data_IF_788703398773
#
_entry.id   IF_788703398773
#
_cell.length_a   1.000
_cell.length_b   1.000
_cell.length_c   1.000
_cell.angle_alpha   90.00
_cell.angle_beta   90.00
_cell.angle_gamma   90.00
#
_symmetry.space_group_name_H-M   'P 1'
#
loop_
_entity.id
_entity.type
_entity.pdbx_description
1 polymer ?
#
# COMPACT_ATOMS: atom_id res chain seq x y z
N UNK A 1 -20.40 49.52 -7.49
CA UNK A 1 -18.74 49.68 -6.68
C UNK A 1 -18.41 48.81 -5.68
N UNK A 2 -18.02 47.25 -5.66
CA UNK A 2 -17.88 46.78 -4.74
C UNK A 2 -16.87 47.62 -3.20
N UNK A 3 -17.62 47.42 -2.20
CA UNK A 3 -16.82 47.85 -1.10
C UNK A 3 -15.37 46.93 -0.83
N UNK A 4 -14.45 47.62 -0.52
CA UNK A 4 -13.26 46.78 0.45
C UNK A 4 -13.67 45.20 1.18
N UNK A 5 -14.48 45.76 2.04
CA UNK A 5 -15.13 44.32 2.83
C UNK A 5 -15.05 42.95 1.81
N UNK A 6 -16.06 43.51 0.90
CA UNK A 6 -16.59 42.41 -0.05
C UNK A 6 -16.00 41.71 -0.80
N UNK A 7 -14.46 42.19 -1.31
CA UNK A 7 -13.51 41.93 -2.18
C UNK A 7 -13.13 41.07 -1.04
N UNK A 8 -12.66 41.12 -0.03
CA UNK A 8 -11.74 40.62 1.09
C UNK A 8 -12.44 38.98 1.57
N UNK A 9 -13.84 39.47 1.17
CA UNK A 9 -14.64 38.33 1.81
C UNK A 9 -14.46 37.27 0.78
N UNK A 10 -14.77 37.92 -0.48
CA UNK A 10 -14.61 36.75 -1.69
C UNK A 10 -13.67 36.24 -1.99
N UNK A 11 -12.45 36.66 -1.25
CA UNK A 11 -10.92 36.24 -1.80
C UNK A 11 -11.22 34.93 -0.54
N UNK A 12 -11.71 35.54 0.68
CA UNK A 12 -11.04 34.38 1.54
C UNK A 12 -12.04 33.08 1.58
N UNK A 13 -13.43 33.03 0.68
CA UNK A 13 -13.87 32.53 0.40
C UNK A 13 -13.38 31.61 -0.63
N UNK A 14 -12.68 31.48 -2.00
CA UNK A 14 -12.18 31.20 -2.74
C UNK A 14 -11.06 30.31 -2.35
N UNK A 15 -10.15 31.13 -1.02
CA UNK A 15 -8.96 30.27 -0.68
C UNK A 15 -9.43 28.74 0.05
N UNK A 16 -10.70 29.00 0.74
CA UNK A 16 -10.94 28.34 1.82
C UNK A 16 -11.79 27.16 0.52
N UNK A 17 -12.20 27.54 -0.41
CA UNK A 17 -12.95 26.67 -1.62
C UNK A 17 -11.43 25.52 -2.00
N UNK A 18 -10.24 26.67 -2.77
CA UNK A 18 -9.71 25.93 -2.93
C UNK A 18 -8.53 25.02 -1.98
N UNK A 19 -8.31 25.13 -0.93
CA UNK A 19 -7.96 24.69 0.15
C UNK A 19 -8.48 23.51 0.98
N UNK A 20 -9.95 23.59 0.83
CA UNK A 20 -10.99 22.24 0.75
C UNK A 20 -10.53 21.22 -0.01
N UNK A 21 -10.68 21.60 -1.46
CA UNK A 21 -10.85 20.28 -2.44
C UNK A 21 -9.11 20.07 -2.40
N UNK A 22 -8.29 20.51 -1.97
CA UNK A 22 -6.84 19.96 -2.35
C UNK A 22 -6.74 19.50 -1.30
N UNK A 23 -7.27 19.44 -0.01
CA UNK A 23 -7.43 18.50 1.31
C UNK A 23 -8.26 17.39 0.83
N UNK A 24 -9.60 17.50 -0.23
CA UNK A 24 -10.61 16.31 -0.55
C UNK A 24 -9.73 15.78 -1.29
N UNK A 25 -8.70 16.01 -2.13
CA UNK A 25 -7.78 15.49 -3.54
C UNK A 25 -6.80 14.63 -2.76
N UNK A 26 -6.20 15.22 -1.69
CA UNK A 26 -5.14 14.71 -0.83
C UNK A 26 -5.70 12.95 0.05
N UNK A 27 -6.73 12.92 0.47
CA UNK A 27 -7.30 12.43 1.14
C UNK A 27 -7.90 10.97 0.42
N UNK A 28 -8.44 11.02 -1.28
CA UNK A 28 -9.13 10.50 -1.80
C UNK A 28 -8.11 10.43 -2.91
N UNK A 29 -6.55 10.34 -2.77
CA UNK A 29 -5.67 10.38 -3.47
C UNK A 29 -4.84 8.36 -2.88
N UNK A 30 -5.46 7.84 -2.18
CA UNK A 30 -5.20 6.59 -1.72
C UNK A 30 -4.69 6.44 -0.37
N UNK A 31 -5.41 5.76 0.58
CA UNK A 31 -4.54 4.81 1.62
C UNK A 31 -4.35 3.73 0.86
N UNK A 32 -3.15 3.25 0.77
CA UNK A 32 -3.00 2.16 0.44
C UNK A 32 -1.98 1.72 2.22
N UNK A 33 -2.16 0.51 2.25
CA UNK A 33 -1.92 -0.41 3.31
C UNK A 33 -1.10 -1.67 2.90
N UNK A 34 -0.06 -1.67 3.93
CA UNK A 34 0.89 -2.95 3.42
C UNK A 34 1.48 -3.43 4.96
N UNK A 35 1.70 -5.33 4.97
CA UNK A 35 1.72 -5.28 6.09
C UNK A 35 3.19 -6.34 6.23
N UNK A 36 4.08 -6.40 6.19
CA UNK A 36 5.45 -7.66 6.65
C UNK A 36 4.90 -8.53 6.53
N UNK A 37 4.87 -9.86 5.79
CA UNK A 37 3.90 -11.23 6.54
C UNK A 37 4.90 -11.93 7.48
N UNK A 38 3.92 -12.51 8.60
CA UNK A 38 4.51 -13.32 9.35
C UNK A 38 4.54 -14.81 8.87
N UNK A 39 5.68 -15.43 9.11
CA UNK A 39 5.79 -16.75 8.63
C UNK A 39 6.06 -17.35 9.82
N UNK A 40 4.83 -18.76 9.55
CA UNK A 40 4.93 -19.51 11.23
C UNK A 40 5.30 -20.94 10.59
N UNK A 41 5.18 -21.99 11.39
CA UNK A 41 4.85 -23.10 10.90
C UNK A 41 3.96 -23.93 11.52
N UNK A 42 2.45 -24.61 10.41
CA UNK A 42 1.37 -24.94 11.44
C UNK A 42 1.33 -26.68 11.92
N UNK A 43 1.74 -26.90 13.06
CA UNK A 43 2.19 -28.25 13.73
C UNK A 43 0.83 -28.96 13.60
N UNK A 44 -0.60 -27.74 13.41
CA UNK A 44 -1.69 -28.80 13.88
C UNK A 44 -2.59 -29.47 12.62
N UNK A 45 -1.08 -29.35 11.33
CA UNK A 45 -1.90 -30.09 10.06
C UNK A 45 -1.17 -30.98 10.45
N UNK A 46 -1.29 -32.15 10.15
CA UNK A 46 -0.99 -33.56 9.92
C UNK A 46 0.42 -33.69 9.09
N UNK A 47 0.64 -32.85 8.48
CA UNK A 47 1.93 -32.45 6.95
C UNK A 47 2.19 -31.17 7.70
N UNK A 48 3.44 -31.60 7.84
CA UNK A 48 4.61 -29.74 7.98
C UNK A 48 3.89 -28.85 6.98
N UNK A 49 3.45 -27.93 7.28
CA UNK A 49 3.15 -27.00 6.68
C UNK A 49 3.43 -25.39 7.03
N UNK A 50 3.10 -24.60 5.94
CA UNK A 50 3.81 -23.40 6.22
C UNK A 50 2.59 -22.06 5.99
N UNK A 51 2.07 -21.54 7.15
CA UNK A 51 1.64 -20.25 7.13
C UNK A 51 1.82 -18.66 7.06
N UNK A 52 1.56 -18.57 6.15
CA UNK A 52 2.13 -16.91 6.25
C UNK A 52 0.41 -16.01 5.95
N UNK A 53 1.19 -15.47 7.09
CA UNK A 53 -0.26 -14.14 7.68
C UNK A 53 0.33 -13.02 7.05
N UNK A 54 -0.77 -12.10 6.99
CA UNK A 54 -0.31 -10.46 6.75
C UNK A 54 -1.65 -9.76 6.88
N UNK A 55 -1.70 -9.19 7.79
CA UNK A 55 -3.05 -8.69 8.72
C UNK A 55 -3.45 -7.55 7.41
N UNK A 56 -2.81 -6.79 7.32
CA UNK A 56 -3.17 -5.23 6.32
C UNK A 56 -2.91 -4.91 5.11
N UNK A 57 -3.59 -5.36 4.25
CA UNK A 57 -3.29 -5.24 2.70
C UNK A 57 -4.58 -4.04 2.07
N UNK A 58 -3.94 -3.62 1.06
CA UNK A 58 -5.02 -2.63 0.15
C UNK A 58 -4.07 -2.03 -1.11
N UNK A 59 -4.70 -2.09 -2.03
CA UNK A 59 -5.57 -3.06 -2.73
C UNK A 59 -5.13 -4.64 -2.48
N UNK A 60 -6.36 -4.98 -2.94
CA UNK A 60 -5.97 -6.77 -2.78
C UNK A 60 -4.79 -6.88 -3.17
N UNK A 61 -4.26 -7.99 -2.86
CA UNK A 61 -2.61 -8.55 -3.31
C UNK A 61 -3.10 -9.87 -4.17
N UNK A 62 -1.78 -10.57 -5.17
CA UNK A 62 -1.57 -11.46 -4.97
C UNK A 62 -0.63 -11.99 -4.27
N UNK A 63 -0.96 -13.91 -4.11
CA UNK A 63 0.41 -14.54 -3.34
C UNK A 63 0.77 -15.74 -3.90
N UNK A 64 2.19 -15.66 -4.04
CA UNK A 64 3.11 -16.56 -4.95
C UNK A 64 3.81 -17.35 -3.92
N UNK A 65 4.03 -18.68 -4.38
CA UNK A 65 4.37 -19.49 -3.09
C UNK A 65 5.56 -20.20 -4.27
N UNK A 66 6.87 -19.67 -3.67
CA UNK A 66 8.13 -20.16 -4.11
C UNK A 66 9.29 -21.25 -3.00
N UNK A 67 9.91 -21.87 -4.17
CA UNK A 67 10.98 -22.71 -3.34
C UNK A 67 12.25 -22.42 -3.52
N UNK A 68 13.51 -22.68 -2.88
CA UNK A 68 14.94 -22.26 -2.86
C UNK A 68 15.17 -22.76 -4.16
N UNK A 69 14.63 -24.61 -4.17
CA UNK A 69 15.19 -25.69 -4.67
C UNK A 69 14.97 -25.63 -6.64
N UNK A 70 13.37 -24.41 -6.46
CA UNK A 70 12.98 -24.86 -8.05
C UNK A 70 12.35 -22.96 -7.85
N UNK A 71 13.06 -22.37 -8.05
CA UNK A 71 12.43 -20.75 -8.43
C UNK A 71 11.65 -20.45 -9.35
N UNK A 72 11.17 -21.52 -9.98
CA UNK A 72 10.35 -21.32 -11.28
C UNK A 72 9.46 -22.19 -11.74
N UNK A 73 9.44 -23.10 -10.23
CA UNK A 73 7.22 -23.70 -9.90
C UNK A 73 6.84 -22.58 -8.89
N UNK A 74 5.66 -22.26 -9.73
CA UNK A 74 4.96 -21.96 -8.78
C UNK A 74 4.25 -22.88 -8.07
N UNK A 75 3.87 -22.88 -6.83
CA UNK A 75 3.78 -23.61 -5.61
C UNK A 75 2.71 -23.19 -4.97
N UNK A 76 1.77 -21.99 -5.81
CA UNK A 76 0.67 -21.47 -5.10
C UNK A 76 -0.51 -22.46 -5.46
N UNK A 77 -0.85 -23.54 -6.53
CA UNK A 77 -1.68 -24.11 -6.62
C UNK A 77 -1.52 -25.16 -5.55
N UNK A 78 -0.58 -25.48 -4.71
CA UNK A 78 -0.73 -26.85 -3.81
C UNK A 78 -1.20 -25.85 -2.14
N UNK A 79 -0.97 -24.62 -2.70
CA UNK A 79 -1.35 -23.41 -1.68
C UNK A 79 -2.97 -23.43 -1.10
N UNK A 80 -3.18 -22.82 -0.13
CA UNK A 80 -4.24 -22.88 0.07
C UNK A 80 -4.69 -21.52 0.63
N UNK A 81 -4.84 -20.36 -0.11
CA UNK A 81 -4.81 -18.78 -0.05
C UNK A 81 -6.60 -18.05 0.15
N UNK A 82 -6.66 -17.79 1.25
CA UNK A 82 -7.94 -16.97 1.71
C UNK A 82 -7.57 -15.33 2.27
N UNK A 83 -8.54 -14.41 1.62
CA UNK A 83 -8.50 -13.20 1.58
C UNK A 83 -9.66 -12.84 2.76
N UNK A 84 -9.49 -12.06 3.91
CA UNK A 84 -10.76 -11.82 4.72
C UNK A 84 -10.21 -10.25 5.35
N UNK A 85 -11.94 -9.80 5.00
CA UNK A 85 -11.75 -8.18 4.82
C UNK A 85 -12.02 -7.87 6.38
N UNK A 86 -11.13 -7.10 6.98
CA UNK A 86 -11.25 -6.19 7.57
C UNK A 86 -12.04 -4.99 7.47
N UNK A 87 -13.22 -4.70 8.04
CA UNK A 87 -13.95 -3.70 7.53
C UNK A 87 -14.04 -2.48 8.24
N UNK A 88 -13.13 -2.62 9.77
CA UNK A 88 -12.66 -1.46 10.59
C UNK A 88 -11.54 -1.02 9.53
N UNK A 89 -10.64 -0.93 9.10
CA UNK A 89 -9.82 -0.52 8.34
C UNK A 89 -9.53 -0.68 7.12
N UNK A 90 -10.64 -1.32 6.43
CA UNK A 90 -11.08 -1.29 4.72
C UNK A 90 -9.57 -2.16 3.98
N UNK A 91 -8.98 -2.95 4.71
CA UNK A 91 -7.69 -3.48 4.42
C UNK A 91 -7.95 -5.02 4.63
N UNK A 92 -7.67 -5.87 3.51
CA UNK A 92 -7.31 -7.78 3.18
C UNK A 92 -6.52 -8.28 4.52
N UNK A 93 -6.78 -8.82 5.53
CA UNK A 93 -5.77 -9.91 6.18
C UNK A 93 -5.95 -11.15 4.88
N UNK A 94 -4.94 -11.43 5.00
CA UNK A 94 -4.18 -12.11 3.69
C UNK A 94 -3.58 -13.56 4.86
N UNK A 95 -4.19 -15.05 4.34
CA UNK A 95 -3.64 -15.99 4.62
C UNK A 95 -3.74 -17.10 4.02
N UNK A 96 -2.18 -17.74 3.24
CA UNK A 96 -2.11 -18.55 2.95
C UNK A 96 -1.27 -19.28 3.48
N UNK A 97 -1.78 -21.04 3.35
CA UNK A 97 -1.26 -22.14 3.77
C UNK A 97 -0.35 -22.96 2.54
N UNK A 98 0.83 -23.38 3.00
CA UNK A 98 1.25 -24.13 1.79
C UNK A 98 1.27 -25.44 2.41
N UNK A 99 0.77 -26.44 1.87
CA UNK A 99 0.87 -27.90 2.25
C UNK A 99 2.46 -29.05 1.67
N UNK A 100 2.39 -30.13 2.06
CA UNK A 100 3.50 -30.84 1.59
C UNK A 100 4.80 -30.05 1.68
N UNK A 101 5.45 -29.40 2.80
CA UNK A 101 6.84 -29.03 3.00
C UNK A 101 7.74 -30.04 2.89
N UNK A 102 8.77 -30.11 2.66
CA UNK A 102 9.78 -31.10 2.88
C UNK A 102 11.23 -30.32 3.37
N UNK A 103 11.31 -31.15 4.30
CA UNK A 103 12.39 -30.73 5.97
C UNK A 103 13.47 -30.35 4.91
N UNK A 104 14.43 -29.54 5.63
CA UNK A 104 15.56 -28.89 4.81
C UNK A 104 15.47 -27.90 3.88
N UNK A 105 14.75 -27.81 3.32
CA UNK A 105 14.20 -26.42 2.05
C UNK A 105 13.37 -25.17 2.96
N UNK A 106 13.85 -24.04 1.86
CA UNK A 106 13.57 -22.41 2.31
C UNK A 106 12.46 -23.06 1.27
N UNK A 107 11.26 -22.08 2.03
CA UNK A 107 10.37 -21.03 1.24
C UNK A 107 9.89 -19.99 1.45
N UNK A 108 9.52 -19.47 0.24
CA UNK A 108 8.98 -17.99 0.37
C UNK A 108 7.32 -17.63 -0.05
N UNK A 109 6.90 -16.93 0.63
CA UNK A 109 5.82 -16.42 0.47
C UNK A 109 5.87 -15.24 0.00
N UNK A 110 5.99 -14.66 -1.60
CA UNK A 110 5.52 -13.71 -1.90
C UNK A 110 3.86 -12.92 -2.02
N UNK A 111 3.59 -11.79 -1.43
CA UNK A 111 2.55 -11.41 -1.62
C UNK A 111 2.96 -9.82 -1.98
N UNK A 112 2.60 -9.56 -3.24
CA UNK A 112 2.62 -8.50 -3.54
C UNK A 112 1.56 -7.88 -4.61
N UNK A 113 1.24 -6.52 -4.91
CA UNK A 113 0.43 -5.97 -5.66
C UNK A 113 0.87 -4.39 -6.84
N UNK A 114 0.62 -3.70 -7.50
CA UNK A 114 1.02 -2.70 -8.32
C UNK A 114 1.64 -1.39 -7.72
N UNK A 115 2.17 -1.63 -6.15
CA UNK A 115 2.62 -0.88 -5.35
C UNK A 115 3.70 -1.41 -4.27
N UNK A 116 3.39 -2.57 -4.38
CA UNK A 116 4.57 -2.95 -2.89
C UNK A 116 4.31 -4.75 -2.98
N UNK A 117 5.21 -5.33 -2.58
CA UNK A 117 5.92 -6.31 -2.81
C UNK A 117 6.39 -7.05 -1.07
N UNK A 118 5.83 -7.65 -0.15
CA UNK A 118 6.03 -8.37 1.03
C UNK A 118 6.55 -9.64 0.62
N UNK A 119 7.93 -10.17 1.21
CA UNK A 119 8.17 -11.30 1.03
C UNK A 119 8.55 -11.94 2.25
N UNK A 120 8.02 -13.17 3.18
CA UNK A 120 8.73 -13.93 4.18
C UNK A 120 8.72 -15.17 3.64
N UNK A 121 10.31 -15.50 4.06
CA UNK A 121 10.85 -16.75 4.18
C UNK A 121 11.16 -16.90 5.19
N UNK A 122 10.92 -18.70 5.62
CA UNK A 122 11.06 -19.83 5.86
C UNK A 122 12.07 -21.21 5.47
N UNK A 123 13.16 -21.09 6.43
CA UNK A 123 13.68 -22.70 6.35
C UNK A 123 13.48 -23.30 7.53
N UNK A 124 13.18 -24.55 7.18
CA UNK A 124 13.26 -25.71 8.58
C UNK A 124 14.41 -26.26 8.45
N UNK A 125 14.81 -26.26 9.46
CA UNK A 125 16.15 -27.61 9.36
C UNK A 125 15.76 -28.12 10.35
N UNK A 126 16.47 -29.87 10.64
CA UNK A 126 16.07 -30.97 11.74
C UNK A 126 16.50 -29.97 13.49
N UNK A 127 17.56 -28.91 13.16
CA UNK A 127 17.59 -28.47 14.49
C UNK A 127 16.92 -27.20 14.82
N UNK A 128 16.91 -26.24 13.62
CA UNK A 128 16.59 -24.92 13.66
C UNK A 128 15.25 -24.24 12.73
N UNK A 129 14.49 -23.60 13.30
CA UNK A 129 13.70 -22.92 12.31
C UNK A 129 13.70 -21.09 11.92
N UNK A 130 14.49 -20.93 10.73
CA UNK A 130 14.68 -19.98 10.55
C UNK A 130 13.93 -19.06 9.57
N UNK A 131 13.51 -17.83 10.17
CA UNK A 131 12.36 -16.26 9.93
C UNK A 131 12.86 -15.79 9.17
N UNK A 132 12.53 -15.53 7.90
CA UNK A 132 13.15 -14.23 7.50
C UNK A 132 11.97 -13.03 6.82
N UNK A 133 11.87 -11.75 6.68
CA UNK A 133 10.48 -11.09 6.25
C UNK A 133 11.18 -10.24 6.10
N UNK A 134 10.56 -9.32 4.42
CA UNK A 134 11.18 -8.19 4.19
C UNK A 134 10.10 -7.33 3.04
N UNK A 135 10.57 -5.98 2.97
CA UNK A 135 9.39 -5.50 2.23
C UNK A 135 9.64 -4.51 1.36
N UNK A 136 9.40 -4.45 0.13
CA UNK A 136 9.90 -3.46 -1.13
C UNK A 136 8.86 -2.98 -2.06
N UNK A 137 8.97 -1.51 -1.99
CA UNK A 137 8.05 -0.90 -2.16
C UNK A 137 8.58 -0.67 -3.87
N UNK A 138 7.28 -0.81 -4.41
CA UNK A 138 7.04 -0.76 -6.00
C UNK A 138 6.91 0.37 -6.55
N UNK A 139 7.64 1.57 -6.68
CA UNK A 139 7.76 2.66 -6.90
C UNK A 139 6.40 3.28 -8.00
N UNK A 140 5.35 3.79 -7.78
CA UNK A 140 4.22 3.67 -8.49
C UNK A 140 4.98 5.01 -9.22
N UNK A 141 5.03 5.62 -10.29
CA UNK A 141 5.23 6.32 -10.91
C UNK A 141 4.14 7.17 -10.48
N UNK A 142 4.07 7.89 -9.55
CA UNK A 142 3.62 8.88 -9.48
C UNK A 142 4.15 10.15 -9.66
N UNK A 143 3.28 10.36 -11.14
CA UNK A 143 3.46 11.55 -12.12
C UNK A 143 3.39 12.69 -11.11
N UNK A 144 3.77 13.34 -10.77
CA UNK A 144 3.58 14.86 -10.21
C UNK A 144 3.12 15.36 -11.07
N UNK A 145 1.49 15.41 -11.51
CA UNK A 145 0.81 16.35 -12.78
C UNK A 145 0.73 17.85 -11.55
N UNK A 146 2.21 18.24 -11.81
CA UNK A 146 1.92 19.38 -10.46
C UNK A 146 0.81 20.29 -10.90
N UNK A 147 0.28 20.91 -9.92
CA UNK A 147 -0.91 21.93 -10.23
C UNK A 147 0.22 22.96 -11.50
N UNK A 148 -0.63 22.90 -12.35
CA UNK A 148 -0.76 23.91 -13.66
C UNK A 148 -0.68 25.05 -13.08
N UNK A 149 0.91 25.83 -13.28
CA UNK A 149 0.75 26.91 -13.11
C UNK A 149 -0.02 28.22 -12.71
N UNK A 150 -1.23 27.69 -13.94
CA UNK A 150 -2.22 28.25 -14.57
C UNK A 150 -2.83 28.98 -12.61
N UNK A 151 -3.08 28.12 -12.10
CA UNK A 151 -4.15 28.22 -10.93
C UNK A 151 -3.18 29.80 -10.04
N UNK A 152 -2.10 30.08 -10.09
CA UNK A 152 -1.59 30.72 -8.96
C UNK A 152 -1.46 31.95 -9.36
N UNK A 153 -1.96 32.36 -11.14
CA UNK A 153 -1.43 33.47 -11.91
C UNK A 153 -2.89 34.16 -11.36
N UNK A 154 -4.06 33.30 -10.99
CA UNK A 154 -5.17 34.40 -10.68
C UNK A 154 -5.54 34.70 -9.67
N UNK A 155 -4.80 34.14 -8.50
CA UNK A 155 -4.74 34.46 -7.01
C UNK A 155 -3.79 35.96 -6.67
N UNK A 156 -2.85 35.83 -7.80
CA UNK A 156 -1.91 37.45 -7.54
C UNK A 156 -2.66 38.48 -7.84
N UNK A 157 -3.60 38.09 -9.04
CA UNK A 157 -3.80 39.50 -9.94
C UNK A 157 -4.74 40.52 -9.01
N UNK A 158 -5.38 40.43 -8.71
CA UNK A 158 -6.60 41.54 -7.58
C UNK A 158 -5.15 42.04 -6.26
N UNK A 159 -3.90 41.62 -6.10
CA UNK A 159 -3.04 42.26 -5.29
C UNK A 159 -1.79 42.90 -6.24
N UNK A 160 -1.96 42.97 -7.52
CA UNK A 160 -0.95 43.82 -8.33
C UNK A 160 -1.77 45.24 -8.53
N UNK A 161 -3.16 44.78 -8.27
CA UNK A 161 -4.04 46.21 -9.15
C UNK A 161 -4.05 47.48 -7.58
N UNK A 162 -3.38 47.20 -6.42
CA UNK A 162 -3.33 48.14 -5.59
C UNK A 162 -1.86 48.50 -5.33
N UNK A 163 -0.52 47.73 -6.21
CA UNK A 163 0.61 48.28 -6.19
C UNK A 163 0.85 49.52 -7.43
N UNK A 164 -0.25 49.78 -8.32
CA UNK A 164 -0.33 50.35 -9.23
C UNK A 164 -1.26 51.79 -9.37
N UNK A 165 -1.56 52.37 -8.09
CA UNK A 165 -2.22 53.38 -7.73
C UNK A 165 -1.52 54.09 -6.46
N UNK A 166 -0.53 54.54 -6.72
CA UNK A 166 -0.07 55.96 -6.09
C UNK A 166 0.79 56.37 -6.87
#
# INVERSE_FOLDING_TARGET
MASLGQIIFWSIISIIIVLAGAIALIIGFGISAFSIPEMDVDYNASSESFRCEAPRWFPQPTVVWTSQVDRRTNFSEVANTSFELDSENVTMKVISVLYNVTINNTYSCMIENSIAKATGDIKVTDSEIKRRSHLELLDSKASLCGPSFFAIGWVLLPLSSHLVLK
#
